data_IF_766919124562
#
_entry.id   IF_766919124562
#
_cell.length_a   1.000
_cell.length_b   1.000
_cell.length_c   1.000
_cell.angle_alpha   90.00
_cell.angle_beta   90.00
_cell.angle_gamma   90.00
#
_symmetry.space_group_name_H-M   'P 1'
#
loop_
_entity.id
_entity.type
_entity.pdbx_description
1 polymer ?
#
# COMPACT_ATOMS: atom_id res chain seq x y z
N UNK A 1 6.13 -17.24 16.85
CA UNK A 1 5.45 -16.25 16.21
C UNK A 1 5.73 -15.43 15.26
N UNK A 2 4.51 -14.77 14.68
CA UNK A 2 5.38 -13.87 13.55
C UNK A 2 5.65 -12.37 13.89
N UNK A 3 6.44 -12.04 13.77
CA UNK A 3 7.77 -11.07 13.74
C UNK A 3 7.15 -9.46 13.63
N UNK A 4 5.80 -9.60 12.95
CA UNK A 4 4.98 -8.37 12.30
C UNK A 4 3.51 -8.29 12.85
N UNK A 5 3.42 -6.83 12.22
CA UNK A 5 1.60 -6.60 12.03
C UNK A 5 1.11 -6.07 10.82
N UNK A 6 -0.17 -6.87 10.65
CA UNK A 6 -0.52 -6.09 9.47
C UNK A 6 -1.90 -5.64 10.02
N UNK A 7 -2.00 -4.27 9.07
CA UNK A 7 -3.02 -3.63 9.38
C UNK A 7 -3.53 -2.80 8.26
N UNK A 8 -4.86 -3.46 8.21
CA UNK A 8 -6.17 -2.60 7.16
C UNK A 8 -5.66 -0.79 7.49
N UNK A 9 -5.84 -0.46 6.29
CA UNK A 9 -5.61 1.11 6.33
C UNK A 9 -6.51 1.37 4.89
N UNK A 10 -7.29 2.93 5.39
CA UNK A 10 -7.87 3.72 4.64
C UNK A 10 -7.00 5.08 4.28
N UNK A 11 -6.86 5.68 3.42
CA UNK A 11 -6.21 7.09 3.18
C UNK A 11 -6.95 7.46 1.87
N UNK A 12 -6.61 8.75 1.35
CA UNK A 12 -7.46 9.52 0.34
C UNK A 12 -6.68 9.77 -0.93
N UNK A 13 -6.61 9.61 -1.99
CA UNK A 13 -5.78 10.38 -2.93
C UNK A 13 -6.37 11.71 -3.15
N UNK A 14 -5.79 12.60 -4.05
CA UNK A 14 -6.06 14.30 -4.29
C UNK A 14 -6.98 14.40 -4.95
N UNK A 15 -8.10 13.29 -5.46
CA UNK A 15 -9.57 13.60 -5.64
C UNK A 15 -10.04 12.76 -4.79
N UNK A 16 -9.90 12.42 -3.41
CA UNK A 16 -10.79 12.50 -2.15
C UNK A 16 -11.70 11.10 -2.89
N UNK A 17 -11.06 9.86 -3.40
CA UNK A 17 -11.59 8.73 -3.36
C UNK A 17 -10.74 7.93 -2.28
N UNK A 18 -11.37 7.28 -1.92
CA UNK A 18 -10.87 6.23 -0.54
C UNK A 18 -9.76 5.26 -1.15
N UNK A 19 -8.12 5.27 -0.89
CA UNK A 19 -7.28 3.93 -1.34
C UNK A 19 -7.34 3.53 0.07
N UNK A 20 -7.66 2.04 -0.64
CA UNK A 20 -7.32 0.57 0.38
C UNK A 20 -5.74 -0.06 0.47
N UNK A 21 -5.39 0.11 1.83
CA UNK A 21 -4.25 -0.26 1.97
C UNK A 21 -3.84 -1.30 3.34
N UNK A 22 -2.57 -2.45 2.69
CA UNK A 22 -2.46 -2.83 3.87
C UNK A 22 -0.86 -2.25 4.93
N UNK A 23 -0.80 -1.60 5.67
CA UNK A 23 0.85 -1.48 6.52
C UNK A 23 0.89 -2.35 7.16
N UNK A 24 2.16 -3.03 6.79
CA UNK A 24 3.07 -4.18 7.61
C UNK A 24 4.22 -3.81 8.32
N UNK A 25 3.87 -4.13 9.75
CA UNK A 25 5.00 -3.14 10.14
C UNK A 25 5.67 -4.40 11.46
N UNK A 26 7.52 -4.16 11.32
CA UNK A 26 7.66 -4.92 12.76
C UNK A 26 7.36 -5.05 13.58
N UNK A 27 7.60 -5.69 14.76
CA UNK A 27 7.14 -5.68 15.59
C UNK A 27 7.49 -4.73 17.16
N UNK A 28 9.00 -4.82 17.08
CA UNK A 28 10.00 -4.28 17.57
C UNK A 28 10.93 -3.05 17.61
N UNK A 29 10.24 -2.37 16.54
CA UNK A 29 10.95 -0.94 15.91
C UNK A 29 10.40 -0.34 15.67
N UNK A 30 10.22 1.17 16.01
CA UNK A 30 9.74 2.17 15.71
C UNK A 30 10.23 2.72 14.56
N UNK A 31 10.00 4.55 13.58
CA UNK A 31 10.81 5.07 13.02
C UNK A 31 11.66 4.38 12.13
N UNK A 32 11.19 3.08 11.28
CA UNK A 32 11.99 2.43 10.28
C UNK A 32 11.67 3.13 9.23
N UNK A 33 12.79 2.62 8.17
CA UNK A 33 12.66 2.80 6.38
C UNK A 33 10.98 1.96 5.94
N UNK A 34 10.71 2.33 4.91
CA UNK A 34 9.54 2.10 4.81
C UNK A 34 9.61 1.65 3.06
N UNK A 35 8.77 0.55 2.52
CA UNK A 35 8.92 0.42 1.13
C UNK A 35 7.36 0.66 0.67
N UNK A 36 6.88 1.07 -0.24
CA UNK A 36 5.53 1.26 -1.25
C UNK A 36 5.67 0.03 -2.01
N UNK A 37 4.88 -0.50 -2.29
CA UNK A 37 4.74 -1.73 -3.21
C UNK A 37 3.42 -1.66 -4.17
N UNK A 38 3.70 -1.49 -5.34
CA UNK A 38 2.71 -1.14 -6.22
C UNK A 38 2.50 -2.16 -7.05
N UNK A 39 0.61 -2.47 -6.87
CA UNK A 39 0.79 -3.57 -7.98
C UNK A 39 1.04 -3.33 -9.51
N UNK A 40 0.34 -4.40 -10.53
CA UNK A 40 0.10 -4.21 -11.93
C UNK A 40 -0.65 -4.10 -12.38
N UNK A 41 -1.57 -3.58 -13.56
CA UNK A 41 -2.75 -3.32 -14.05
C UNK A 41 -3.64 -4.54 -14.05
N UNK A 42 -4.46 -4.15 -13.41
CA UNK A 42 -5.70 -5.18 -13.19
C UNK A 42 -5.59 -5.72 -12.40
N UNK A 43 -5.01 -5.86 -11.53
CA UNK A 43 -4.80 -6.52 -9.87
C UNK A 43 -5.08 -5.66 -8.84
N UNK A 44 -4.19 -6.70 -8.09
CA UNK A 44 -4.53 -6.04 -6.43
C UNK A 44 -3.50 -5.96 -5.40
N UNK A 45 -3.25 -5.25 -4.49
CA UNK A 45 -2.52 -5.36 -2.98
C UNK A 45 -2.41 -6.74 -2.61
N UNK A 46 -3.39 -7.56 -3.02
CA UNK A 46 -3.19 -8.90 -2.30
C UNK A 46 -2.45 -10.25 -3.40
N UNK A 47 -2.00 -10.22 -4.31
CA UNK A 47 -1.40 -10.94 -4.92
C UNK A 47 0.04 -11.40 -4.00
N UNK A 48 -0.21 -13.00 -3.45
CA UNK A 48 0.48 -13.36 -3.02
C UNK A 48 1.53 -13.11 -3.16
N UNK A 49 2.73 -12.72 -4.14
CA UNK A 49 4.00 -12.04 -4.16
C UNK A 49 4.28 -11.19 -3.24
N UNK A 50 3.07 -10.02 -3.23
CA UNK A 50 2.85 -8.96 -2.31
C UNK A 50 3.05 -8.91 -0.88
N UNK A 51 1.87 -9.98 -0.46
CA UNK A 51 1.56 -10.22 0.78
C UNK A 51 3.23 -11.33 1.67
N UNK A 52 3.86 -11.86 0.53
CA UNK A 52 5.26 -12.80 0.85
C UNK A 52 6.15 -11.57 1.41
N UNK A 53 6.28 -10.38 0.35
CA UNK A 53 7.38 -9.65 0.20
C UNK A 53 7.08 -8.58 1.53
N UNK A 54 6.24 -8.07 1.79
CA UNK A 54 5.68 -7.69 2.83
C UNK A 54 6.76 -7.87 4.20
N UNK A 55 6.09 -9.38 4.15
CA UNK A 55 6.09 -10.09 5.29
C UNK A 55 8.09 -10.29 5.43
N UNK A 56 8.90 -10.91 4.17
CA UNK A 56 9.90 -10.26 4.48
C UNK A 56 10.25 -9.61 4.29
N UNK A 57 10.16 -8.32 4.43
CA UNK A 57 10.59 -7.19 4.87
C UNK A 57 10.37 -6.77 6.03
N UNK A 58 9.43 -7.08 7.11
CA UNK A 58 9.10 -7.05 8.14
C UNK A 58 10.14 -7.68 8.87
N UNK A 59 10.50 -8.84 8.81
CA UNK A 59 11.30 -9.77 9.18
C UNK A 59 12.63 -9.48 9.05
N UNK A 60 13.04 -7.94 8.40
CA UNK A 60 14.14 -7.58 7.95
C UNK A 60 14.44 -6.16 9.04
N UNK A 61 12.81 -5.85 9.18
CA UNK A 61 12.99 -4.62 9.95
C UNK A 61 12.32 -3.38 9.06
N UNK A 62 11.74 -3.25 8.32
CA UNK A 62 11.61 -2.61 7.39
C UNK A 62 10.05 -2.45 7.49
N UNK A 63 9.26 -1.34 7.32
CA UNK A 63 8.01 -1.22 7.26
C UNK A 63 7.47 -1.24 5.65
N UNK A 64 5.91 -2.06 5.39
CA UNK A 64 5.71 -1.81 3.86
C UNK A 64 4.37 -1.39 4.26
N UNK A 65 4.14 -0.66 2.78
CA UNK A 65 2.50 -0.41 2.51
C UNK A 65 2.41 -1.33 1.01
N UNK A 66 1.50 -1.83 0.76
CA UNK A 66 0.88 -2.49 -0.34
C UNK A 66 -0.81 -1.70 -0.32
N UNK A 67 -0.80 -1.07 -1.48
CA UNK A 67 -2.58 -0.63 -1.68
C UNK A 67 -2.68 -0.74 -3.23
N UNK A 68 -4.42 -0.44 -3.00
CA UNK A 68 -4.67 -0.58 -4.26
C UNK A 68 -4.85 1.19 -5.12
N UNK A 69 -4.41 0.97 -5.94
CA UNK A 69 -4.86 2.39 -7.17
C UNK A 69 -6.10 2.34 -6.96
N UNK A 70 -6.70 3.96 -7.42
CA UNK A 70 -7.89 4.50 -6.95
C UNK A 70 -8.32 3.13 -8.71
N UNK A 71 -9.74 2.92 -8.48
CA UNK A 71 -10.59 2.19 -9.63
C UNK A 71 -9.87 0.24 -9.52
N UNK A 72 -9.32 0.22 -8.73
CA UNK A 72 -8.83 -1.22 -8.68
C UNK A 72 -9.07 -1.88 -6.99
N UNK A 73 -9.16 -2.97 -7.08
CA UNK A 73 -9.44 -4.16 -6.09
C UNK A 73 -10.08 -3.51 -4.89
N UNK A 74 -9.51 -3.24 -3.72
CA UNK A 74 -11.17 -2.29 -2.37
C UNK A 74 -10.85 -0.70 -2.90
N UNK A 75 -9.91 -0.08 -3.58
CA UNK A 75 -10.00 1.11 -3.49
C UNK A 75 -11.34 1.73 -4.32
N UNK A 76 -11.69 2.60 -3.92
CA UNK A 76 -12.66 3.47 -4.69
C UNK A 76 -12.65 4.02 -5.87
N UNK A 77 -13.27 4.62 -6.59
CA UNK A 77 -13.12 5.35 -8.17
C UNK A 77 -13.26 4.10 -9.22
N UNK A 78 -13.16 4.92 -10.57
CA UNK A 78 -13.74 4.02 -11.65
C UNK A 78 -12.60 3.26 -12.66
N UNK A 79 -12.74 2.42 -12.69
CA UNK A 79 -11.84 1.15 -13.88
C UNK A 79 -11.29 1.87 -15.00
N UNK A 80 -12.63 2.00 -15.61
CA UNK A 80 -12.79 3.09 -17.12
C UNK A 80 -11.60 3.65 -17.45
N UNK A 81 -11.72 4.51 -16.23
CA UNK A 81 -11.24 6.24 -15.81
C UNK A 81 -9.79 6.03 -15.42
N UNK A 82 -9.18 4.88 -15.34
CA UNK A 82 -7.66 4.59 -14.88
C UNK A 82 -6.68 5.13 -16.45
N UNK A 83 -5.19 5.81 -15.23
CA UNK A 83 -4.50 6.22 -16.22
C UNK A 83 -2.82 6.30 -15.56
N UNK A 84 -2.43 5.81 -16.04
CA UNK A 84 -0.66 6.40 -15.21
C UNK A 84 -0.68 7.42 -14.61
N UNK A 85 -0.98 8.51 -14.98
CA UNK A 85 -1.10 9.99 -14.10
C UNK A 85 -1.72 9.73 -13.18
N UNK A 86 -2.87 8.99 -13.05
CA UNK A 86 -3.65 8.60 -11.77
C UNK A 86 -3.20 8.02 -10.98
N UNK A 87 -2.43 6.91 -11.20
CA UNK A 87 -1.89 6.20 -10.35
C UNK A 87 -0.59 6.50 -9.92
N UNK A 88 0.02 7.48 -10.37
CA UNK A 88 1.29 8.37 -9.94
C UNK A 88 0.88 9.38 -9.19
N UNK A 89 -0.07 10.18 -9.02
CA UNK A 89 -1.68 10.59 -7.90
C UNK A 89 -1.15 10.11 -6.72
N UNK A 90 -1.73 8.70 -6.93
CA UNK A 90 -2.23 7.90 -6.14
C UNK A 90 -1.06 7.48 -5.07
N UNK A 91 -0.15 7.02 -5.79
CA UNK A 91 1.48 7.46 -5.46
C UNK A 91 1.80 7.99 -4.61
N UNK A 92 1.62 9.21 -4.87
CA UNK A 92 2.09 10.55 -4.49
C UNK A 92 1.16 10.68 -3.17
N UNK A 93 0.06 10.72 -2.78
CA UNK A 93 -0.23 10.31 -1.83
C UNK A 93 -0.34 9.18 -0.56
N UNK A 94 0.27 8.01 -1.43
CA UNK A 94 0.39 6.61 -0.34
C UNK A 94 1.89 7.24 0.40
N UNK A 95 3.05 7.93 -0.58
CA UNK A 95 4.26 8.53 0.00
C UNK A 95 3.71 8.93 1.28
N UNK A 96 2.83 10.72 0.94
CA UNK A 96 2.66 11.78 1.75
C UNK A 96 1.51 11.28 3.15
N UNK A 97 1.04 9.45 2.98
CA UNK A 97 0.67 9.03 4.23
C UNK A 97 1.70 8.65 5.04
N UNK A 98 2.28 8.03 4.29
CA UNK A 98 3.34 7.32 5.15
C UNK A 98 4.83 8.08 5.75
N UNK A 99 4.90 9.53 5.04
CA UNK A 99 5.51 10.37 5.41
C UNK A 99 5.12 11.32 6.77
N UNK A 100 4.18 10.87 7.49
CA UNK A 100 3.80 11.42 8.81
C UNK A 100 3.68 11.00 9.76
#
# INVERSE_FOLDING_TARGET
MANYSENYIDFFNAKKERLAGVLTLPKYTTNVPAVIICHGFAKTKSERKFVELSRFLADKGLASLRLDFSGQGESEGDFEKLTIQKEASDLACAFSFLSK
#
